data_IF_460483555921
#
_entry.id   IF_460483555921
#
_cell.length_a   1.000
_cell.length_b   1.000
_cell.length_c   1.000
_cell.angle_alpha   90.00
_cell.angle_beta   90.00
_cell.angle_gamma   90.00
#
_symmetry.space_group_name_H-M   'P 1'
#
loop_
_entity.id
_entity.type
_entity.pdbx_description
1 polymer ?
#
# COMPACT_ATOMS: atom_id res chain seq x y z
N UNK A 1 5.53 13.14 -10.48
CA UNK A 1 4.86 12.97 -11.86
C UNK A 1 5.08 14.70 -12.52
N UNK A 2 6.17 14.93 -13.45
CA UNK A 2 6.15 15.81 -14.89
C UNK A 2 5.42 15.14 -15.73
N UNK A 3 4.96 15.88 -16.15
CA UNK A 3 3.42 15.60 -17.15
C UNK A 3 3.51 15.03 -18.50
N UNK A 4 4.54 14.80 -19.34
CA UNK A 4 4.31 14.52 -20.79
C UNK A 4 4.73 12.90 -21.32
N UNK A 5 5.55 12.46 -19.97
CA UNK A 5 5.88 10.82 -20.17
C UNK A 5 5.26 9.76 -19.85
N UNK A 6 3.88 10.10 -19.23
CA UNK A 6 2.92 9.02 -18.14
C UNK A 6 1.32 9.31 -18.81
N UNK A 7 1.12 9.60 -19.64
CA UNK A 7 0.21 9.39 -20.64
C UNK A 7 -0.27 8.38 -21.64
N UNK A 8 -1.37 7.43 -20.32
CA UNK A 8 -1.17 6.07 -20.74
C UNK A 8 -2.34 4.92 -19.84
N UNK A 9 -2.32 3.32 -19.55
CA UNK A 9 -3.40 3.02 -18.95
C UNK A 9 -2.52 3.56 -17.41
N UNK A 10 -1.44 3.46 -17.06
CA UNK A 10 -1.22 4.04 -15.86
C UNK A 10 -1.81 4.86 -15.63
N UNK A 11 -1.77 5.94 -15.94
CA UNK A 11 -2.29 7.09 -15.38
C UNK A 11 -4.10 7.37 -15.17
N UNK A 12 -4.56 6.52 -16.28
CA UNK A 12 -5.95 6.02 -15.96
C UNK A 12 -6.16 5.40 -14.95
N UNK A 13 -5.76 3.98 -14.87
CA UNK A 13 -5.34 3.47 -13.61
C UNK A 13 -6.03 4.12 -12.28
N UNK A 14 -4.06 4.45 -11.75
CA UNK A 14 -4.21 5.31 -10.81
C UNK A 14 -5.26 5.92 -10.74
N UNK A 15 -6.02 6.88 -11.38
CA UNK A 15 -6.87 7.78 -11.26
C UNK A 15 -8.37 7.44 -10.57
N UNK A 16 -8.51 6.12 -11.59
CA UNK A 16 -9.74 5.52 -11.18
C UNK A 16 -9.71 4.64 -9.66
N UNK A 17 -8.86 4.54 -9.29
CA UNK A 17 -8.49 3.91 -8.34
C UNK A 17 -8.65 4.96 -6.81
N UNK A 18 -7.90 5.87 -7.07
CA UNK A 18 -8.04 6.86 -6.63
C UNK A 18 -9.49 7.24 -5.95
N UNK A 19 -10.19 7.45 -6.88
CA UNK A 19 -11.71 7.47 -7.07
C UNK A 19 -12.44 6.51 -6.42
N UNK A 20 -12.26 5.23 -6.13
CA UNK A 20 -12.50 4.35 -5.99
C UNK A 20 -13.48 4.28 -4.85
N UNK A 21 -14.17 3.86 -3.93
CA UNK A 21 -14.98 4.00 -2.79
C UNK A 21 -14.39 2.97 -2.03
N UNK A 22 -13.92 1.69 -2.14
CA UNK A 22 -13.16 0.92 -1.74
C UNK A 22 -11.59 1.98 -0.90
N UNK A 23 -11.31 1.99 -1.86
CA UNK A 23 -9.84 3.19 -1.57
C UNK A 23 -10.23 4.26 -0.45
N UNK A 24 -11.41 5.51 -0.57
CA UNK A 24 -12.02 6.33 0.28
C UNK A 24 -12.09 5.63 2.08
N UNK A 25 -13.16 4.71 1.66
CA UNK A 25 -13.53 3.84 3.25
C UNK A 25 -12.25 3.49 3.66
N UNK A 26 -11.60 2.81 2.34
CA UNK A 26 -10.25 1.98 3.52
C UNK A 26 -9.09 2.72 4.23
N UNK A 27 -9.45 4.14 3.65
CA UNK A 27 -8.25 5.38 3.99
C UNK A 27 -8.88 6.48 5.02
N UNK A 28 -10.33 5.90 5.36
CA UNK A 28 -11.27 6.67 5.76
C UNK A 28 -11.07 8.58 5.48
N UNK A 29 -11.30 8.42 4.18
CA UNK A 29 -11.11 9.50 3.26
C UNK A 29 -10.17 10.57 3.87
N UNK A 30 -8.80 9.79 4.23
CA UNK A 30 -7.40 10.55 4.87
C UNK A 30 -6.79 11.33 4.25
N UNK A 31 -6.74 10.76 2.62
CA UNK A 31 -5.68 11.10 2.05
C UNK A 31 -5.64 12.17 0.83
N UNK A 32 -5.70 13.56 0.98
CA UNK A 32 -5.86 14.46 0.37
C UNK A 32 -5.09 14.39 -1.95
N UNK A 33 -5.99 14.66 -2.57
CA UNK A 33 -5.68 14.75 -3.95
C UNK A 33 -4.68 15.92 -3.91
N UNK A 34 -4.61 16.51 -3.25
CA UNK A 34 -3.21 17.95 -3.40
C UNK A 34 -1.93 17.35 -3.64
N UNK A 35 -1.27 18.02 -5.05
CA UNK A 35 -0.48 17.15 -5.53
C UNK A 35 -0.29 15.69 -6.12
N UNK A 36 -1.68 15.27 -6.60
CA UNK A 36 -1.91 13.88 -6.55
C UNK A 36 -1.19 12.88 -5.69
N UNK A 37 -1.46 12.93 -4.04
CA UNK A 37 -0.69 12.50 -3.46
C UNK A 37 -1.45 11.02 -3.14
N UNK A 38 -2.96 11.05 -4.08
CA UNK A 38 -3.43 9.98 -3.53
C UNK A 38 -2.62 8.71 -4.67
N UNK A 39 -2.69 9.18 -5.99
CA UNK A 39 -2.02 8.69 -7.08
C UNK A 39 -0.87 7.71 -6.72
N UNK A 40 -0.26 8.77 -6.34
CA UNK A 40 1.49 8.42 -5.90
C UNK A 40 1.36 6.94 -5.17
N UNK A 41 0.38 7.27 -4.10
CA UNK A 41 0.40 5.77 -2.82
C UNK A 41 -0.11 4.78 -3.31
N UNK A 42 -1.43 5.28 -4.34
CA UNK A 42 -1.52 3.87 -5.24
C UNK A 42 -0.46 3.51 -5.96
N UNK A 43 0.14 3.85 -6.58
CA UNK A 43 1.28 3.67 -7.67
C UNK A 43 2.52 2.85 -6.92
N UNK A 44 2.36 2.91 -5.62
CA UNK A 44 3.52 2.57 -4.76
C UNK A 44 2.94 1.28 -4.29
N UNK A 45 2.24 0.94 -3.93
CA UNK A 45 1.55 0.15 -3.45
C UNK A 45 1.43 -0.80 -5.00
N UNK A 46 0.98 -0.57 -6.39
CA UNK A 46 1.40 -1.37 -7.17
C UNK A 46 2.51 -1.98 -7.67
N UNK A 47 3.72 -0.75 -7.29
CA UNK A 47 5.20 -1.07 -7.75
C UNK A 47 5.30 -2.28 -6.77
N UNK A 48 5.42 -2.09 -5.35
CA UNK A 48 6.05 -3.47 -4.12
C UNK A 48 4.96 -4.52 -4.39
N UNK A 49 3.43 -4.55 -4.86
CA UNK A 49 2.55 -5.63 -5.35
C UNK A 49 3.24 -6.32 -6.60
N UNK A 50 3.81 -5.87 -7.78
CA UNK A 50 4.14 -6.33 -8.89
C UNK A 50 5.61 -6.34 -8.33
N UNK A 51 6.37 -6.40 -7.70
CA UNK A 51 7.92 -6.66 -7.30
C UNK A 51 7.56 -7.69 -6.44
N UNK A 52 7.20 -7.50 -5.39
CA UNK A 52 7.19 -8.42 -4.38
C UNK A 52 6.33 -9.69 -5.26
N UNK A 53 5.68 -10.13 -5.90
CA UNK A 53 4.70 -11.08 -6.69
C UNK A 53 5.66 -11.11 -7.78
N UNK A 54 6.59 -10.98 -8.00
CA UNK A 54 7.32 -10.91 -9.69
C UNK A 54 6.57 -11.09 -10.52
N UNK A 55 5.41 -10.42 -10.36
CA UNK A 55 4.40 -10.37 -11.59
C UNK A 55 5.16 -9.37 -12.92
N UNK A 56 6.25 -8.78 -13.11
CA UNK A 56 6.99 -8.06 -14.20
C UNK A 56 8.46 -8.35 -14.21
N UNK A 57 8.65 -9.82 -15.04
CA UNK A 57 10.01 -9.84 -15.44
C UNK A 57 11.12 -8.46 -15.12
N UNK A 58 12.19 -8.68 -14.88
CA UNK A 58 13.37 -7.42 -14.36
C UNK A 58 12.46 -6.48 -13.88
N UNK A 59 11.34 -6.38 -13.40
CA UNK A 59 11.21 -5.38 -12.33
C UNK A 59 12.29 -5.04 -11.16
N UNK A 60 13.16 -4.44 -10.84
CA UNK A 60 14.43 -4.31 -9.51
C UNK A 60 13.99 -2.57 -9.14
N UNK A 61 13.98 -3.04 -8.03
CA UNK A 61 14.63 -1.62 -7.17
C UNK A 61 15.80 -1.28 -6.24
N UNK A 62 16.06 -0.25 -7.05
CA UNK A 62 17.50 -0.19 -6.85
C UNK A 62 17.73 0.97 -6.14
N UNK A 63 17.30 1.56 -4.80
CA UNK A 63 16.83 2.30 -3.72
C UNK A 63 16.74 3.94 -4.13
N UNK A 64 16.25 3.99 -5.95
CA UNK A 64 15.98 4.85 -6.50
C UNK A 64 14.37 4.67 -6.29
N UNK A 65 13.37 5.19 -5.73
CA UNK A 65 11.95 5.30 -5.70
C UNK A 65 11.43 6.18 -6.95
N UNK A 66 11.97 6.86 -7.93
CA UNK A 66 11.55 7.89 -8.47
C UNK A 66 11.76 7.15 -9.80
N UNK A 67 12.93 6.46 -10.06
CA UNK A 67 13.19 5.17 -11.02
C UNK A 67 12.21 4.27 -11.13
N UNK A 68 12.13 3.92 -10.04
CA UNK A 68 11.24 2.35 -9.96
C UNK A 68 9.88 2.70 -10.06
N UNK A 69 9.29 3.91 -9.60
CA UNK A 69 7.76 3.72 -10.19
C UNK A 69 7.87 4.50 -11.27
N UNK A 70 8.76 5.30 -11.56
CA UNK A 70 8.72 5.49 -13.75
C UNK A 70 9.00 4.02 -14.53
N UNK A 71 9.54 3.29 -13.74
CA UNK A 71 9.63 1.75 -14.50
C UNK A 71 8.23 1.27 -14.60
N UNK A 72 7.64 0.80 -13.30
CA UNK A 72 6.57 0.46 -12.96
C UNK A 72 5.77 0.97 -14.12
N UNK A 73 5.13 2.41 -14.15
CA UNK A 73 4.36 2.70 -14.90
C UNK A 73 4.55 2.65 -16.20
N UNK A 74 5.75 2.22 -17.10
CA UNK A 74 5.90 1.54 -17.98
C UNK A 74 5.65 0.36 -18.19
N UNK A 75 5.60 -0.10 -17.51
CA UNK A 75 5.07 -1.93 -17.36
C UNK A 75 3.79 -1.62 -17.74
N UNK A 76 3.25 -1.37 -16.22
CA UNK A 76 1.82 -0.97 -16.76
C UNK A 76 0.95 -0.03 -18.05
N UNK A 77 1.53 0.33 -18.54
CA UNK A 77 1.00 1.12 -19.94
C UNK A 77 1.34 -0.04 -20.51
N UNK A 78 1.74 -1.16 -21.06
CA UNK A 78 1.86 -2.13 -21.81
C UNK A 78 1.13 -3.16 -21.29
N UNK A 79 0.55 -3.31 -20.12
CA UNK A 79 -0.55 -4.39 -19.74
C UNK A 79 -1.78 -4.20 -20.87
N UNK A 80 -2.14 -5.77 -21.08
CA UNK A 80 -3.37 -5.93 -21.93
C UNK A 80 -4.48 -5.30 -20.85
N UNK A 81 -5.84 -5.01 -20.71
CA UNK A 81 -6.75 -4.88 -20.83
C UNK A 81 -7.34 -5.54 -19.18
N UNK A 82 -7.30 -7.15 -19.66
CA UNK A 82 -7.50 -7.97 -18.72
C UNK A 82 -6.37 -7.91 -17.37
N UNK A 83 -5.42 -7.60 -17.86
CA UNK A 83 -4.09 -7.48 -16.69
C UNK A 83 -3.99 -6.16 -15.93
N UNK A 84 -5.10 -5.01 -16.39
CA UNK A 84 -5.38 -3.75 -15.64
C UNK A 84 -6.45 -4.31 -14.62
N UNK A 85 -7.63 -5.16 -15.51
CA UNK A 85 -8.48 -5.63 -15.03
C UNK A 85 -8.33 -6.20 -13.11
N UNK A 86 -6.99 -6.82 -13.37
CA UNK A 86 -6.89 -8.01 -12.38
C UNK A 86 -6.04 -6.77 -11.41
N UNK A 87 -5.15 -6.15 -11.48
CA UNK A 87 -4.68 -4.74 -11.00
C UNK A 87 -5.95 -3.90 -10.34
N UNK A 88 -6.83 -3.44 -10.86
CA UNK A 88 -8.10 -3.04 -10.34
C UNK A 88 -8.52 -3.60 -9.25
N UNK A 89 -8.70 -5.51 -9.39
CA UNK A 89 -9.76 -6.05 -8.46
C UNK A 89 -8.82 -6.61 -6.93
N UNK A 90 -7.92 -6.78 -7.23
CA UNK A 90 -6.56 -6.92 -6.75
C UNK A 90 -6.59 -5.51 -5.92
N UNK A 91 -6.46 -4.70 -6.03
CA UNK A 91 -6.34 -3.32 -5.56
C UNK A 91 -7.62 -3.31 -4.57
N UNK A 92 -8.98 -3.59 -5.49
CA UNK A 92 -10.71 -3.22 -4.32
C UNK A 92 -10.63 -4.55 -3.37
N UNK A 93 -9.92 -5.73 -3.16
CA UNK A 93 -9.77 -6.82 -2.30
C UNK A 93 -9.29 -6.36 -1.27
N UNK A 94 -7.84 -5.53 -1.65
CA UNK A 94 -7.05 -5.34 -0.79
C UNK A 94 -7.69 -3.84 0.15
N UNK A 95 -8.15 -3.22 -0.25
CA UNK A 95 -8.59 -2.23 0.63
C UNK A 95 -9.60 -2.54 1.15
N UNK A 96 -10.84 -3.46 1.03
CA UNK A 96 -11.54 -4.07 1.30
C UNK A 96 -11.61 -4.75 2.79
N UNK A 97 -10.56 -5.83 2.19
CA UNK A 97 -9.69 -7.00 3.71
C UNK A 97 -9.49 -5.76 5.09
N UNK A 98 -8.77 -5.19 4.36
CA UNK A 98 -7.81 -3.94 5.10
C UNK A 98 -9.09 -3.10 6.48
N UNK A 99 -9.98 -2.93 5.28
CA UNK A 99 -11.40 -1.68 6.22
C UNK A 99 -11.87 -2.85 6.85
N UNK A 100 -12.22 -4.12 6.52
CA UNK A 100 -12.91 -5.26 7.54
C UNK A 100 -12.31 -5.77 8.53
N UNK A 101 -10.95 -5.70 8.19
CA UNK A 101 -9.95 -6.47 9.18
C UNK A 101 -10.02 -5.10 10.32
N UNK A 102 -9.22 -3.91 9.93
CA UNK A 102 -8.50 -2.99 10.65
C UNK A 102 -9.33 -2.04 10.99
N UNK A 103 -10.28 -1.44 10.09
CA UNK A 103 -11.50 -0.37 10.03
C UNK A 103 -10.62 0.69 9.52
N UNK A 104 -11.20 1.98 9.15
CA UNK A 104 -10.70 3.09 8.83
C UNK A 104 -9.63 3.73 9.28
N UNK A 105 -8.99 3.27 10.41
CA UNK A 105 -7.39 3.69 10.45
C UNK A 105 -6.42 2.45 10.41
N UNK A 106 -6.35 1.95 9.58
CA UNK A 106 -5.73 0.71 9.38
C UNK A 106 -4.26 1.21 9.43
N UNK A 107 -4.69 2.22 7.97
CA UNK A 107 -2.94 2.78 7.97
C UNK A 107 -2.60 3.56 8.42
N UNK A 108 -2.76 3.83 9.51
CA UNK A 108 -2.56 5.19 10.62
C UNK A 108 -1.76 4.20 11.26
N UNK A 109 -1.01 4.61 12.27
CA UNK A 109 -0.26 4.29 13.89
C UNK A 109 -1.25 4.93 14.72
N UNK A 110 -1.00 4.39 16.23
CA UNK A 110 -2.21 4.89 16.96
C UNK A 110 -1.44 5.98 17.78
N UNK A 111 -2.57 7.22 18.04
CA UNK A 111 -2.13 8.21 18.67
C UNK A 111 -1.38 8.24 19.99
N UNK A 112 -0.41 9.45 19.85
CA UNK A 112 1.01 9.43 20.75
C UNK A 112 0.46 9.68 21.95
N UNK A 113 -0.68 10.28 22.80
CA UNK A 113 -1.45 10.95 23.73
C UNK A 113 -2.87 9.94 23.90
N UNK A 114 -3.38 9.76 25.21
CA UNK A 114 -4.00 9.41 25.44
C UNK A 114 -5.10 10.80 25.87
N UNK A 115 -6.00 10.52 24.91
CA UNK A 115 -7.38 11.58 24.92
C UNK A 115 -7.37 12.91 23.68
N UNK A 116 -6.45 12.60 23.04
CA UNK A 116 -6.31 13.28 21.57
C UNK A 116 -7.09 12.95 20.62
N UNK A 117 -8.15 13.29 20.02
CA UNK A 117 -8.89 13.44 19.38
C UNK A 117 -8.72 13.34 17.78
N UNK A 118 -7.30 13.97 17.79
CA UNK A 118 -6.44 14.10 16.08
C UNK A 118 -5.97 12.78 16.13
N UNK A 119 -6.68 12.27 14.64
CA UNK A 119 -6.35 11.04 13.74
C UNK A 119 -4.65 11.32 13.13
N UNK A 120 -3.67 10.64 13.70
CA UNK A 120 -2.26 10.79 12.82
C UNK A 120 -3.40 10.41 11.09
N UNK A 121 -2.31 11.24 10.33
CA UNK A 121 -2.44 11.35 8.59
C UNK A 121 -2.10 9.75 8.49
N UNK A 122 -2.96 9.60 7.44
CA UNK A 122 -2.23 7.69 6.78
C UNK A 122 -0.60 7.56 6.65
N UNK A 123 -0.02 6.44 6.69
CA UNK A 123 1.76 6.25 6.78
C UNK A 123 1.69 5.49 5.13
N UNK A 124 2.47 6.20 4.28
CA UNK A 124 2.71 5.46 3.25
C UNK A 124 3.10 4.08 3.56
N UNK A 125 4.18 3.88 4.12
CA UNK A 125 5.39 2.69 4.65
C UNK A 125 3.73 1.64 5.28
N UNK A 126 2.90 1.74 5.70
CA UNK A 126 1.64 1.17 6.47
C UNK A 126 0.88 0.93 5.30
N UNK A 127 0.89 1.84 4.33
CA UNK A 127 -0.10 1.67 3.05
C UNK A 127 0.23 -0.01 2.37
N UNK A 128 1.43 0.76 1.90
CA UNK A 128 2.33 -0.40 1.31
C UNK A 128 2.26 -1.78 1.60
N UNK A 129 2.49 -1.83 3.08
CA UNK A 129 2.63 -3.10 3.25
C UNK A 129 1.46 -3.73 4.06
N UNK A 130 0.42 -3.04 4.29
CA UNK A 130 -0.55 -3.39 4.40
C UNK A 130 -1.79 -3.86 3.18
N UNK A 131 -1.57 -2.67 2.60
CA UNK A 131 -2.16 -3.30 1.31
C UNK A 131 -1.79 -4.22 0.17
N UNK A 132 -0.49 -4.31 0.56
CA UNK A 132 0.46 -5.74 -0.26
C UNK A 132 -0.42 -6.67 0.58
N UNK A 133 -0.10 -6.54 1.88
CA UNK A 133 -1.01 -8.13 2.11
C UNK A 133 -1.87 -8.34 2.32
N UNK A 134 -3.14 -7.73 2.23
CA UNK A 134 -4.18 -7.99 2.37
C UNK A 134 -4.58 -8.30 0.71
N UNK A 135 -3.58 -7.73 -0.28
CA UNK A 135 -3.35 -8.30 -1.17
C UNK A 135 -3.72 -9.89 -1.84
N UNK A 136 -2.94 -10.14 -0.86
CA UNK A 136 -2.88 -12.27 -0.84
C UNK A 136 -4.08 -12.67 0.15
N UNK A 137 -3.72 -14.08 -0.23
CA UNK A 137 -4.72 -14.62 -0.13
C UNK A 137 -4.51 -15.03 1.36
N UNK A 138 -5.74 -14.66 2.04
CA UNK A 138 -5.66 -14.41 3.98
C UNK A 138 -6.95 -15.37 3.84
N UNK A 139 -7.40 -16.18 3.75
CA UNK A 139 -8.63 -17.05 3.82
C UNK A 139 -8.63 -18.14 4.58
N UNK A 140 -9.53 -18.02 6.00
CA UNK A 140 -9.60 -18.66 6.80
C UNK A 140 -9.24 -18.18 8.22
N UNK A 141 -8.29 -17.04 8.52
CA UNK A 141 -8.26 -16.57 9.61
C UNK A 141 -9.25 -15.86 10.31
N UNK A 142 -8.68 -16.02 11.88
CA UNK A 142 -9.55 -15.12 12.73
C UNK A 142 -9.47 -13.92 12.64
N UNK A 143 -10.58 -12.95 12.14
CA UNK A 143 -10.37 -11.43 11.67
C UNK A 143 -9.68 -10.81 13.22
N UNK A 144 -10.03 -11.05 14.56
CA UNK A 144 -9.45 -10.38 15.37
C UNK A 144 -7.87 -10.85 15.99
N UNK A 145 -7.85 -12.47 15.69
CA UNK A 145 -6.47 -12.67 16.14
C UNK A 145 -5.54 -11.71 15.14
N UNK A 146 -6.13 -11.74 13.36
CA UNK A 146 -5.01 -10.92 13.20
C UNK A 146 -4.87 -9.42 12.91
N UNK A 147 -6.18 -9.00 13.52
CA UNK A 147 -6.14 -7.26 13.93
C UNK A 147 -5.20 -7.19 14.49
N UNK A 148 -5.12 -8.13 15.87
CA UNK A 148 -4.28 -7.75 16.83
C UNK A 148 -2.81 -7.98 16.66
N UNK A 149 -2.54 -8.68 15.95
CA UNK A 149 -1.22 -9.26 15.09
C UNK A 149 -0.31 -8.44 14.30
N UNK A 150 -1.16 -7.74 13.75
CA UNK A 150 -1.13 -6.24 12.83
C UNK A 150 -0.94 -4.91 13.91
N UNK A 151 -1.61 -4.89 14.85
CA UNK A 151 -1.42 -3.72 15.50
C UNK A 151 -0.47 -4.34 16.13
N UNK A 152 -0.12 -5.04 16.72
CA UNK A 152 1.76 -5.21 17.69
C UNK A 152 2.62 -4.97 17.05
N UNK A 153 2.59 -5.23 15.43
CA UNK A 153 3.53 -4.89 14.29
C UNK A 153 3.75 -3.38 14.34
N UNK A 154 2.65 -2.80 13.97
CA UNK A 154 2.40 -1.60 14.05
C UNK A 154 2.80 -0.85 15.21
N UNK A 155 2.83 -1.49 16.22
CA UNK A 155 3.34 -0.85 17.35
C UNK A 155 4.65 -0.75 17.56
N UNK A 156 5.34 -2.15 17.53
CA UNK A 156 6.81 -1.98 17.13
C UNK A 156 7.17 -1.23 16.29
N UNK A 157 6.78 -1.05 15.00
CA UNK A 157 7.61 -0.56 14.15
C UNK A 157 7.46 1.18 14.61
N UNK A 158 6.35 1.99 14.65
CA UNK A 158 6.44 3.14 15.36
C UNK A 158 7.34 3.89 16.74
N UNK A 159 7.70 2.96 17.74
CA UNK A 159 8.35 2.71 18.55
C UNK A 159 9.89 2.82 18.04
N UNK A 160 10.09 1.92 17.38
CA UNK A 160 11.24 1.72 17.16
C UNK A 160 11.53 2.78 15.62
N UNK A 161 10.64 3.34 15.12
CA UNK A 161 10.57 4.51 14.21
C UNK A 161 11.04 4.24 12.88
N UNK A 162 10.78 2.72 12.75
CA UNK A 162 11.56 2.60 11.07
C UNK A 162 11.27 2.95 10.08
N UNK A 163 9.40 3.82 10.09
CA UNK A 163 8.90 4.67 8.88
C UNK A 163 9.25 5.57 8.86
N UNK A 164 9.88 6.16 9.68
CA UNK A 164 10.82 7.50 9.34
C UNK A 164 11.34 7.87 8.17
N UNK A 165 12.41 7.28 7.95
CA UNK A 165 12.96 6.85 6.42
C UNK A 165 12.52 5.75 5.44
N UNK A 166 10.70 5.94 5.16
CA UNK A 166 10.29 5.07 4.14
C UNK A 166 11.25 4.60 2.69
N UNK A 167 11.58 5.33 2.39
CA UNK A 167 12.46 4.92 1.07
C UNK A 167 13.83 4.49 1.14
N UNK A 168 14.40 3.99 2.50
CA UNK A 168 15.59 3.26 2.25
C UNK A 168 14.84 2.05 2.52
N UNK A 169 16.25 1.36 1.55
CA UNK A 169 16.24 0.00 1.69
C UNK A 169 16.14 -0.94 2.84
N UNK A 170 16.79 -0.06 4.04
CA UNK A 170 16.58 -1.38 5.10
C UNK A 170 14.88 -0.76 5.71
N UNK A 171 14.40 -0.05 5.24
CA UNK A 171 13.10 -0.05 5.89
C UNK A 171 12.38 -0.04 5.35
N UNK A 172 12.11 -0.11 3.91
CA UNK A 172 11.70 -1.04 2.61
C UNK A 172 11.88 -2.77 3.02
N UNK A 173 12.70 -3.12 3.25
CA UNK A 173 13.02 -4.58 3.19
C UNK A 173 12.59 -5.24 4.93
N UNK A 174 12.54 -4.00 5.89
CA UNK A 174 11.65 -4.89 6.92
C UNK A 174 10.76 -4.60 7.24
N UNK A 175 9.36 -3.55 6.38
CA UNK A 175 8.10 -4.00 6.72
C UNK A 175 7.56 -4.62 5.82
N UNK A 176 8.29 -5.04 4.72
CA UNK A 176 7.52 -6.63 3.63
C UNK A 176 8.08 -7.60 4.26
N UNK A 177 9.29 -7.89 4.56
CA UNK A 177 9.63 -9.27 5.37
C UNK A 177 8.91 -9.31 7.12
N UNK A 178 8.69 -8.29 7.83
CA UNK A 178 8.34 -8.47 8.78
C UNK A 178 6.29 -8.95 8.52
N UNK A 179 5.88 -8.32 7.40
CA UNK A 179 4.49 -8.64 7.46
C UNK A 179 4.47 -10.10 6.65
N UNK A 180 5.47 -10.28 5.78
CA UNK A 180 5.54 -11.83 5.30
C UNK A 180 5.78 -12.42 6.31
N UNK A 181 5.98 -12.65 7.35
CA UNK A 181 6.76 -13.33 8.75
C UNK A 181 5.29 -13.63 9.45
N UNK A 182 4.69 -12.82 9.47
CA UNK A 182 3.59 -12.60 9.70
C UNK A 182 2.47 -13.27 9.41
N UNK A 183 2.63 -13.52 7.94
CA UNK A 183 1.68 -14.50 7.07
C UNK A 183 1.97 -15.64 7.05
N UNK A 184 3.18 -16.27 7.42
CA UNK A 184 3.43 -17.29 7.88
C UNK A 184 3.62 -18.17 8.81
N UNK A 185 2.93 -17.27 10.14
CA UNK A 185 2.64 -17.46 11.33
C UNK A 185 1.18 -17.27 11.84
N UNK A 186 0.35 -17.60 10.49
CA UNK A 186 -1.01 -17.29 11.13
C UNK A 186 -1.71 -18.25 10.42
#
# INVERSE_FOLDING_TARGET
MRNALYLGKSTKLLKKLAESESFISATGNGVSSTRMKDRYMILRYLAFYLYRTEKVDGLEYKSDMDDFLANVMKAINNFTDEKIEELENIFAKSMKQCLEVMGPDGFRFNKKSQGSNQRRPINMGLFEMLAYFFSLNIEDIDRQLLKNKIENLKRDMDDRGILRIIDSNVAIKYRFDAIEKLLESI
#
